data_IF_227522127037
#
_entry.id   IF_227522127037
#
_cell.length_a   1.000
_cell.length_b   1.000
_cell.length_c   1.000
_cell.angle_alpha   90.00
_cell.angle_beta   90.00
_cell.angle_gamma   90.00
#
_symmetry.space_group_name_H-M   'P 1'
#
loop_
_entity.id
_entity.type
_entity.pdbx_description
1 polymer ?
#
# COMPACT_ATOMS: atom_id res chain seq x y z
N UNK A 1 10.30 3.35 3.89
CA UNK A 1 8.91 3.62 3.46
C UNK A 1 8.73 5.29 3.54
N UNK A 2 7.52 4.73 2.52
CA UNK A 2 6.83 6.78 2.44
C UNK A 2 5.85 7.05 3.63
N UNK A 3 5.17 7.96 3.83
CA UNK A 3 4.65 8.46 4.79
C UNK A 3 2.84 8.03 4.32
N UNK A 4 2.73 7.88 3.10
CA UNK A 4 1.43 7.21 2.36
C UNK A 4 1.23 6.12 2.39
N UNK A 5 2.40 4.87 1.86
CA UNK A 5 2.49 3.64 1.95
C UNK A 5 2.44 2.96 3.61
N UNK A 6 2.74 3.81 4.75
CA UNK A 6 2.60 3.72 5.97
C UNK A 6 0.76 4.21 6.76
N UNK A 7 0.30 4.71 5.89
CA UNK A 7 -1.09 5.19 6.54
C UNK A 7 -2.01 4.13 5.33
N UNK A 8 -1.73 3.83 4.50
CA UNK A 8 -2.36 2.64 3.82
C UNK A 8 -2.32 1.40 4.43
N UNK A 9 -0.85 1.07 4.68
CA UNK A 9 -0.79 -0.40 5.89
C UNK A 9 -1.58 -0.16 7.08
N UNK A 10 -1.67 0.92 7.61
CA UNK A 10 -2.19 0.93 8.84
C UNK A 10 -3.99 0.50 8.57
N UNK A 11 -4.41 1.21 7.62
CA UNK A 11 -5.83 1.50 6.78
C UNK A 11 -6.05 -0.19 6.18
N UNK A 12 -5.36 -1.09 5.59
CA UNK A 12 -5.78 -2.16 5.08
C UNK A 12 -6.03 -3.24 6.10
N UNK A 13 -6.47 -4.09 6.29
CA UNK A 13 -7.38 -5.37 6.53
C UNK A 13 -5.97 -6.16 6.52
N UNK A 14 -6.35 -6.84 7.85
CA UNK A 14 -4.93 -8.06 8.05
C UNK A 14 -5.04 -8.92 6.72
N UNK A 15 -5.91 -9.57 6.14
CA UNK A 15 -5.79 -10.68 5.36
C UNK A 15 -7.00 -10.39 4.41
N UNK A 16 -6.36 -11.01 3.22
CA UNK A 16 -7.43 -10.70 1.65
C UNK A 16 -7.55 -9.34 1.75
N UNK A 17 -5.71 -8.79 1.11
CA UNK A 17 -5.74 -7.49 0.92
C UNK A 17 -5.72 -7.62 -0.82
N UNK A 18 -6.14 -6.65 -1.25
CA UNK A 18 -6.08 -6.91 -2.94
C UNK A 18 -5.56 -5.37 -3.23
N UNK A 19 -5.30 -5.36 -4.76
CA UNK A 19 -4.90 -4.20 -4.95
C UNK A 19 -6.27 -3.49 -5.40
N UNK A 20 -7.46 -3.87 -5.36
CA UNK A 20 -8.55 -2.89 -5.27
C UNK A 20 -8.56 -2.25 -3.58
N UNK A 21 -8.36 -2.91 -2.53
CA UNK A 21 -8.50 -2.20 -0.95
C UNK A 21 -7.24 -0.89 -0.99
N UNK A 22 -6.21 -1.31 -1.79
CA UNK A 22 -5.73 -0.21 -2.18
C UNK A 22 -5.71 0.87 -3.27
N UNK A 23 -6.22 0.73 -3.60
CA UNK A 23 -7.01 1.76 -4.48
C UNK A 23 -7.95 2.50 -4.08
N UNK A 24 -9.00 2.10 -3.48
CA UNK A 24 -10.43 1.89 -2.58
C UNK A 24 -9.68 3.71 -1.65
N UNK A 25 -8.36 2.88 -0.87
CA UNK A 25 -7.64 4.00 0.37
C UNK A 25 -6.89 4.88 -0.68
N UNK A 26 -6.15 4.78 -1.89
CA UNK A 26 -5.94 5.85 -2.48
C UNK A 26 -6.99 7.08 -3.24
N UNK A 27 -7.88 6.48 -3.42
CA UNK A 27 -9.07 7.31 -4.05
C UNK A 27 -9.57 8.51 -2.78
N UNK A 28 -9.82 7.69 -1.94
CA UNK A 28 -10.23 8.52 -0.59
C UNK A 28 -9.11 9.84 0.00
N UNK A 29 -7.89 9.51 -0.79
CA UNK A 29 -6.52 10.38 -0.41
C UNK A 29 -5.94 11.62 -1.50
N UNK A 30 -6.43 12.92 -0.86
CA UNK A 30 -6.43 13.76 -1.63
C UNK A 30 -5.16 13.99 -2.90
N UNK A 31 -5.15 14.57 -3.66
CA UNK A 31 -3.89 14.77 -4.60
C UNK A 31 -2.86 15.61 -4.42
N UNK A 32 -2.98 16.50 -3.09
CA UNK A 32 -1.55 17.28 -2.38
C UNK A 32 -1.07 15.76 -1.58
N UNK A 33 -1.76 15.21 -0.65
CA UNK A 33 -0.96 14.44 0.03
C UNK A 33 -0.24 12.84 -0.91
N UNK A 34 -0.90 12.80 -1.96
CA UNK A 34 -0.65 12.01 -3.47
C UNK A 34 0.90 12.17 -4.16
N UNK A 35 1.09 14.06 -4.03
CA UNK A 35 2.10 14.45 -4.71
C UNK A 35 3.16 14.92 -3.64
N UNK A 36 2.84 14.86 -2.92
CA UNK A 36 3.98 14.96 -1.27
C UNK A 36 4.72 13.74 -0.69
N UNK A 37 4.00 12.62 -1.20
CA UNK A 37 4.70 10.81 -1.46
C UNK A 37 5.28 10.69 -2.62
N UNK A 38 4.81 11.52 -3.66
CA UNK A 38 5.20 10.96 -5.36
C UNK A 38 5.32 11.67 -5.89
N UNK A 39 6.33 13.06 -5.75
CA UNK A 39 6.43 14.19 -6.23
C UNK A 39 6.88 14.23 -7.48
N UNK A 40 7.75 13.10 -7.98
CA UNK A 40 8.20 12.79 -9.79
C UNK A 40 7.08 11.94 -10.40
N UNK A 41 6.25 11.15 -9.53
CA UNK A 41 5.37 10.22 -10.28
C UNK A 41 3.86 10.78 -10.67
N UNK A 42 3.29 11.88 -9.72
CA UNK A 42 2.15 12.27 -9.70
C UNK A 42 1.71 12.64 -10.56
N UNK A 43 2.16 13.28 -11.54
CA UNK A 43 1.16 13.90 -12.78
C UNK A 43 1.30 13.38 -13.89
N UNK A 44 1.76 11.97 -14.06
CA UNK A 44 1.36 10.73 -15.34
C UNK A 44 1.16 9.64 -14.85
N UNK A 45 1.22 9.18 -13.86
CA UNK A 45 0.75 7.87 -13.42
C UNK A 45 -0.63 7.88 -12.87
N UNK A 46 -1.18 6.43 -13.32
CA UNK A 46 -2.74 6.18 -12.85
C UNK A 46 -2.66 5.95 -11.59
N UNK A 47 -4.07 5.88 -10.75
CA UNK A 47 -4.30 5.35 -9.08
C UNK A 47 -3.54 4.38 -9.28
N UNK A 48 -3.70 3.00 -10.04
CA UNK A 48 -3.50 1.51 -10.23
C UNK A 48 -2.23 1.43 -10.05
N UNK A 49 -1.16 2.14 -10.81
CA UNK A 49 0.50 2.32 -10.54
C UNK A 49 0.89 2.59 -9.33
N UNK A 50 -0.14 3.94 -8.29
CA UNK A 50 0.81 3.80 -7.34
C UNK A 50 0.06 2.83 -6.11
N UNK A 51 -0.91 1.95 -6.50
CA UNK A 51 -1.38 0.97 -5.82
C UNK A 51 -0.62 -0.25 -5.55
N UNK A 52 0.13 -0.23 -6.89
CA UNK A 52 1.09 -1.58 -7.38
C UNK A 52 2.56 -1.50 -6.53
N UNK A 53 3.19 -0.17 -6.82
CA UNK A 53 4.10 0.39 -6.32
C UNK A 53 3.89 -0.09 -4.80
N UNK A 54 2.82 0.67 -3.84
CA UNK A 54 2.69 0.63 -2.10
C UNK A 54 2.82 -1.05 -2.01
N UNK A 55 1.74 -1.88 -2.64
CA UNK A 55 1.91 -3.38 -2.30
C UNK A 55 3.21 -3.72 -2.68
N UNK A 56 3.97 -3.57 -4.03
CA UNK A 56 5.56 -4.29 -4.02
C UNK A 56 6.30 -3.77 -2.88
N UNK A 57 6.16 -2.37 -2.18
CA UNK A 57 7.08 -1.48 -1.13
C UNK A 57 6.77 -2.52 0.29
N UNK A 58 5.51 -2.60 0.42
CA UNK A 58 5.07 -3.14 1.40
C UNK A 58 5.56 -5.12 1.30
N UNK A 59 5.45 -5.76 0.63
CA UNK A 59 6.19 -7.15 0.34
C UNK A 59 7.60 -6.64 0.68
N UNK A 60 8.27 -5.80 0.25
CA UNK A 60 9.71 -5.53 -0.03
C UNK A 60 10.11 -5.10 1.54
N UNK A 61 9.35 -4.80 2.16
CA UNK A 61 9.16 -4.73 3.98
C UNK A 61 8.90 -6.04 4.51
N UNK A 62 8.82 -6.81 4.70
CA UNK A 62 8.18 -7.83 4.66
C UNK A 62 6.78 -7.74 5.59
N UNK A 63 5.89 -6.39 5.23
CA UNK A 63 5.03 -6.10 6.02
C UNK A 63 3.74 -7.11 5.61
N UNK A 64 3.50 -7.18 4.21
CA UNK A 64 3.16 -8.25 3.15
C UNK A 64 3.43 -9.22 2.92
N UNK A 65 2.52 -10.21 3.05
CA UNK A 65 3.04 -11.84 2.51
C UNK A 65 2.09 -12.16 1.34
N UNK A 66 2.51 -12.21 0.06
CA UNK A 66 1.78 -12.99 -0.81
C UNK A 66 1.25 -14.05 -0.79
N UNK A 67 -0.05 -14.42 -1.31
CA UNK A 67 -0.75 -15.90 -1.02
C UNK A 67 -1.66 -15.49 -2.50
N UNK A 68 -0.63 -15.96 -3.51
CA UNK A 68 -0.97 -16.39 -4.79
C UNK A 68 -1.39 -14.57 -5.68
N UNK A 69 -2.60 -14.16 -5.45
CA UNK A 69 -3.41 -13.01 -5.84
C UNK A 69 -3.90 -12.04 -4.82
N UNK A 70 -3.64 -12.63 -3.45
CA UNK A 70 -4.13 -11.55 -2.54
C UNK A 70 -3.06 -11.54 -1.84
N UNK A 71 -3.13 -10.54 -0.47
CA UNK A 71 -1.99 -10.72 0.64
C UNK A 71 -2.76 -10.42 1.48
N UNK A 72 -1.69 -10.57 2.67
CA UNK A 72 -1.88 -10.66 4.17
C UNK A 72 -0.92 -10.16 4.79
N UNK A 73 -1.29 -9.35 6.05
CA UNK A 73 -0.37 -8.63 6.89
C UNK A 73 0.27 -10.00 7.83
N UNK A 74 1.88 -9.58 7.48
CA UNK A 74 2.73 -10.58 8.05
C UNK A 74 2.20 -10.06 9.86
N UNK A 75 2.07 -10.97 10.18
CA UNK A 75 1.83 -11.09 12.08
C UNK A 75 3.16 -11.00 12.14
N UNK A 76 3.58 -10.04 13.30
CA UNK A 76 4.58 -10.24 13.89
C UNK A 76 4.54 -11.31 15.04
N UNK A 77 5.16 -12.19 14.76
CA UNK A 77 5.22 -13.05 15.54
C UNK A 77 5.66 -12.62 16.78
N UNK A 78 4.66 -12.31 17.97
CA UNK A 78 5.60 -11.79 19.32
C UNK A 78 6.67 -12.72 19.41
N UNK A 79 7.53 -12.74 19.97
CA UNK A 79 8.40 -13.37 20.35
C UNK A 79 8.20 -13.73 21.57
N UNK A 80 7.79 -15.07 22.06
CA UNK A 80 7.42 -15.74 23.54
C UNK A 80 8.56 -15.19 24.18
#
# INVERSE_FOLDING_TARGET
>A
MRPLEWKIFQKLPDENISLDNVLELLDGISRTEKKKSFPDDCHFQSDKYFAKQILQALVRYRLLKRDGSKYSKVKKAKPS
#
